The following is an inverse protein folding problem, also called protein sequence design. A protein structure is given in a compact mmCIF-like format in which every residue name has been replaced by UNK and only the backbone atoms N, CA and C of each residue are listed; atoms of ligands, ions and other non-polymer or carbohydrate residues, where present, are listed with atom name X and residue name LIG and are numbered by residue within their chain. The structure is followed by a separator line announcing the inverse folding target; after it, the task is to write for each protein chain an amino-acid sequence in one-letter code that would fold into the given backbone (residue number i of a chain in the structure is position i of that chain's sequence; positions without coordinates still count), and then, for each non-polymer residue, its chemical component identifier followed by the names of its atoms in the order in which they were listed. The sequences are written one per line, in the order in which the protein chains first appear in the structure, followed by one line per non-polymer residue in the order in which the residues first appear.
data_IF_270680774128
#
_entry.id   IF_270680774128
#
_cell.length_a   1.000
_cell.length_b   1.000
_cell.length_c   1.000
_cell.angle_alpha   90.00
_cell.angle_beta   90.00
_cell.angle_gamma   90.00
#
_symmetry.space_group_name_H-M   'P 1'
#
loop_
_entity.id
_entity.type
_entity.pdbx_description
1 polymer ?
#
# COMPACT_ATOMS: atom_id res chain seq x y z
N UNK A 1 5.23 -42.42 4.59
CA UNK A 1 6.10 -41.15 3.83
C UNK A 1 5.77 -40.17 4.26
N UNK A 2 6.96 -39.03 3.86
CA UNK A 2 6.90 -38.32 4.33
C UNK A 2 6.53 -36.89 3.40
N UNK A 3 4.71 -36.19 3.98
CA UNK A 3 4.56 -35.13 3.19
C UNK A 3 5.14 -34.17 3.57
N UNK A 4 6.02 -34.04 2.77
CA UNK A 4 6.72 -32.59 3.01
C UNK A 4 5.53 -31.58 2.61
N UNK A 5 5.32 -30.02 3.48
CA UNK A 5 4.56 -29.62 3.27
C UNK A 5 5.02 -27.98 1.81
N UNK A 6 4.21 -27.63 1.28
CA UNK A 6 4.80 -27.11 0.31
C UNK A 6 5.43 -26.15 0.69
N UNK A 7 7.03 -25.78 0.20
CA UNK A 7 7.22 -24.52 0.62
C UNK A 7 6.64 -23.32 0.09
N UNK A 8 5.95 -22.43 0.35
CA UNK A 8 5.37 -21.13 -0.21
C UNK A 8 6.82 -20.07 -0.30
N UNK A 9 6.94 -20.04 -1.66
CA UNK A 9 7.62 -19.02 -2.15
C UNK A 9 7.30 -17.28 -2.13
N UNK A 10 8.50 -16.82 -1.27
CA UNK A 10 8.41 -15.36 -1.12
C UNK A 10 8.49 -14.03 -2.10
N UNK A 11 7.91 -13.84 -2.46
CA UNK A 11 8.07 -13.05 -3.42
C UNK A 11 8.51 -11.58 -2.91
N UNK A 12 9.10 -10.36 -3.88
CA UNK A 12 9.51 -9.13 -3.13
C UNK A 12 8.22 -8.15 -2.66
N UNK A 13 7.31 -8.18 -2.99
CA UNK A 13 5.86 -8.03 -2.41
C UNK A 13 5.51 -8.33 -1.11
N UNK A 14 5.94 -9.57 -0.93
CA UNK A 14 5.69 -10.34 0.34
C UNK A 14 7.08 -9.91 1.23
N UNK A 15 8.16 -9.51 0.37
CA UNK A 15 9.95 -9.48 1.20
C UNK A 15 9.36 -7.76 1.29
N UNK A 16 9.43 -6.74 0.82
CA UNK A 16 8.69 -5.11 0.96
C UNK A 16 7.59 -4.96 2.53
N UNK A 17 7.13 -6.05 2.85
CA UNK A 17 5.80 -5.93 3.33
C UNK A 17 5.68 -6.67 5.03
N UNK A 18 7.23 -7.98 4.65
CA UNK A 18 7.46 -8.76 5.58
C UNK A 18 8.18 -8.20 6.84
N UNK A 19 9.15 -7.15 6.30
CA UNK A 19 9.80 -6.77 7.41
C UNK A 19 9.11 -5.85 8.08
N UNK A 20 8.26 -5.34 8.32
CA UNK A 20 7.20 -4.23 8.76
C UNK A 20 6.90 -5.37 10.52
N UNK A 21 6.81 -6.51 9.86
CA UNK A 21 6.23 -7.55 10.94
C UNK A 21 7.52 -8.56 11.68
N UNK A 22 8.47 -8.10 11.50
CA UNK A 22 9.53 -8.31 12.00
C UNK A 22 10.19 -8.05 13.02
N UNK A 23 9.85 -6.31 13.07
CA UNK A 23 10.10 -5.34 14.17
C UNK A 23 9.13 -5.42 15.53
N UNK A 24 8.32 -6.10 15.45
CA UNK A 24 7.59 -6.65 16.49
C UNK A 24 7.75 -7.80 16.95
N UNK A 25 8.75 -8.76 16.68
CA UNK A 25 9.78 -9.89 17.85
C UNK A 25 10.33 -9.12 18.41
N UNK A 26 11.47 -8.13 18.17
CA UNK A 26 12.64 -7.98 18.89
C UNK A 26 12.10 -7.46 20.13
N UNK A 27 11.33 -7.45 20.74
CA UNK A 27 10.44 -6.62 22.08
C UNK A 27 10.86 -7.85 23.00
N UNK A 28 11.55 -7.90 23.38
CA UNK A 28 12.10 -9.13 24.23
C UNK A 28 13.44 -8.71 25.19
N UNK A 29 13.59 -8.42 26.23
CA UNK A 29 13.12 -8.84 27.75
C UNK A 29 13.52 -6.87 28.22
N UNK A 30 12.68 -6.02 28.71
CA UNK A 30 12.76 -5.95 30.29
C UNK A 30 11.94 -5.26 30.68
N UNK A 31 11.57 -5.76 31.73
CA UNK A 31 10.35 -5.23 32.95
C UNK A 31 10.78 -3.47 32.88
N UNK A 32 10.49 -2.53 32.16
CA UNK A 32 10.07 -1.23 32.34
C UNK A 32 9.89 -0.15 31.79
N UNK A 33 8.64 0.37 31.78
CA UNK A 33 8.40 1.43 31.00
C UNK A 33 7.70 1.63 29.43
N UNK A 34 6.41 1.38 29.86
CA UNK A 34 5.43 1.88 28.77
C UNK A 34 5.88 3.11 27.99
N UNK A 35 5.88 2.51 26.94
CA UNK A 35 6.65 3.04 25.18
C UNK A 35 5.74 2.83 24.82
N UNK A 36 4.70 3.80 24.13
CA UNK A 36 3.45 3.47 23.13
C UNK A 36 4.14 3.13 22.45
N UNK A 37 3.70 1.44 21.75
CA UNK A 37 3.92 1.60 20.21
C UNK A 37 3.70 2.65 19.25
N UNK A 38 3.46 3.90 18.95
CA UNK A 38 2.86 4.56 18.39
C UNK A 38 3.81 5.18 17.54
N UNK A 39 5.17 5.18 17.39
CA UNK A 39 5.93 5.47 16.93
C UNK A 39 6.58 5.00 15.37
N UNK A 40 5.65 3.97 15.40
CA UNK A 40 6.27 3.15 14.29
C UNK A 40 6.34 3.78 13.10
N UNK A 41 4.62 4.37 12.76
CA UNK A 41 4.44 5.13 11.57
C UNK A 41 4.29 6.32 11.70
N UNK A 42 4.87 7.19 11.76
CA UNK A 42 4.81 8.73 11.46
C UNK A 42 3.60 9.30 10.57
N UNK A 43 2.76 9.81 10.51
CA UNK A 43 1.50 10.42 10.53
C UNK A 43 2.17 10.92 8.94
N UNK A 44 1.78 10.92 7.82
CA UNK A 44 2.76 11.51 6.44
C UNK A 44 2.80 12.84 6.83
N UNK A 45 4.22 13.26 7.83
CA UNK A 45 4.07 15.07 7.55
C UNK A 45 3.64 15.96 6.12
N UNK A 46 4.47 14.90 5.03
CA UNK A 46 4.28 15.64 3.69
C UNK A 46 2.05 16.21 3.53
N UNK A 47 1.96 15.15 3.73
CA UNK A 47 0.31 15.62 3.81
C UNK A 47 -0.77 16.88 4.52
N UNK A 48 0.82 17.59 5.08
CA UNK A 48 -0.30 18.63 5.49
C UNK A 48 0.17 19.56 4.65
N UNK A 49 0.82 19.60 3.75
CA UNK A 49 0.08 20.71 2.64
C UNK A 49 -0.19 20.49 1.39
N UNK A 50 -1.71 20.97 2.20
CA UNK A 50 -2.41 21.44 0.84
C UNK A 50 -2.66 20.51 -0.42
N UNK A 51 -3.20 19.44 0.35
CA UNK A 51 -3.48 18.52 -0.94
C UNK A 51 -5.39 19.40 -1.50
N UNK A 52 -5.40 19.10 -2.72
CA UNK A 52 -6.66 19.96 -3.79
C UNK A 52 -7.52 18.72 -3.86
N UNK A 53 -8.36 18.53 -3.08
CA UNK A 53 -9.70 17.57 -3.72
C UNK A 53 -10.02 17.85 -4.98
N UNK A 54 -9.52 16.59 -5.91
CA UNK A 54 -9.70 16.76 -7.54
C UNK A 54 -11.41 16.19 -7.60
N UNK A 55 -12.51 16.81 -7.97
CA UNK A 55 -13.14 16.27 -8.48
C UNK A 55 -12.39 15.90 -10.28
N UNK A 56 -12.73 14.77 -9.79
CA UNK A 56 -12.54 14.40 -11.08
C UNK A 56 -13.94 14.31 -12.52
N UNK A 57 -13.90 15.39 -13.21
CA UNK A 57 -14.32 15.69 -14.16
C UNK A 57 -14.63 14.93 -15.49
N UNK A 58 -14.87 13.84 -15.41
CA UNK A 58 -15.56 12.94 -16.64
C UNK A 58 -14.90 11.69 -16.62
N UNK A 59 -15.19 11.15 -14.89
CA UNK A 59 -15.36 9.09 -15.06
C UNK A 59 -16.59 9.30 -14.04
N UNK A 60 -17.30 8.20 -14.94
CA UNK A 60 -18.88 7.91 -13.79
C UNK A 60 -18.14 7.00 -12.99
N UNK A 61 -19.32 7.32 -11.71
CA UNK A 61 -19.39 7.34 -10.45
C UNK A 61 -19.25 5.50 -10.41
N UNK A 62 -18.96 4.78 -11.24
CA UNK A 62 -19.73 3.57 -11.46
C UNK A 62 -18.38 2.14 -11.63
N UNK A 63 -17.29 2.96 -11.53
CA UNK A 63 -15.78 2.45 -11.24
C UNK A 63 -15.45 1.27 -9.89
N UNK A 64 -16.61 1.15 -9.66
CA UNK A 64 -16.77 0.23 -8.33
C UNK A 64 -15.98 -1.13 -8.34
N UNK A 65 -15.88 -2.25 -9.40
CA UNK A 65 -15.87 -3.18 -9.07
C UNK A 65 -14.77 -3.66 -10.45
N UNK A 66 -14.30 -2.54 -11.63
CA UNK A 66 -13.68 -3.61 -13.13
C UNK A 66 -12.13 -2.71 -12.87
N UNK A 67 -11.30 -3.69 -12.65
CA UNK A 67 -10.39 -2.97 -12.58
C UNK A 67 -10.01 -3.28 -14.17
N UNK A 68 -10.74 -2.16 -15.01
CA UNK A 68 -9.78 -2.63 -16.24
C UNK A 68 -8.56 -2.31 -16.60
N UNK A 69 -8.13 -3.08 -17.86
CA UNK A 69 -6.74 -2.13 -18.31
C UNK A 69 -5.68 -2.40 -17.45
N UNK A 70 -5.43 -3.54 -16.44
CA UNK A 70 -4.46 -3.91 -15.45
C UNK A 70 -4.15 -5.54 -15.67
N UNK A 71 -3.22 -6.12 -15.05
CA UNK A 71 -2.96 -7.31 -15.22
C UNK A 71 -1.95 -7.44 -14.40
N UNK A 72 -2.08 -8.13 -13.29
CA UNK A 72 -0.99 -9.00 -12.29
C UNK A 72 -0.38 -9.96 -12.67
N UNK A 73 1.25 -10.07 -12.54
CA UNK A 73 2.12 -11.08 -12.95
C UNK A 73 2.61 -11.33 -11.74
N UNK A 74 3.39 -12.81 -11.55
CA UNK A 74 4.30 -13.11 -10.81
C UNK A 74 5.71 -12.58 -11.44
N UNK A 75 6.80 -12.20 -10.12
CA UNK A 75 7.85 -11.72 -11.35
C UNK A 75 9.03 -12.32 -10.16
N UNK A 76 10.22 -13.03 -10.52
CA UNK A 76 11.07 -13.46 -9.53
C UNK A 76 11.80 -12.09 -8.91
N UNK A 77 12.20 -11.96 -7.59
CA UNK A 77 12.47 -11.11 -7.31
C UNK A 77 11.64 -9.64 -6.94
N UNK A 78 10.62 -9.75 -7.59
CA UNK A 78 9.78 -8.17 -7.55
C UNK A 78 8.10 -8.97 -7.09
N UNK A 79 7.74 -10.30 -6.90
CA UNK A 79 6.77 -10.83 -5.74
C UNK A 79 5.65 -10.62 -7.53
N UNK A 80 4.35 -9.82 -6.99
CA UNK A 80 3.30 -9.87 -7.67
C UNK A 80 3.47 -8.21 -8.20
N UNK A 81 3.60 -8.19 -9.60
CA UNK A 81 3.48 -6.97 -10.36
C UNK A 81 2.18 -6.43 -11.26
N UNK A 82 2.19 -5.94 -10.80
CA UNK A 82 0.86 -5.05 -11.71
C UNK A 82 1.14 -4.21 -12.92
N UNK A 83 0.78 -4.29 -13.87
CA UNK A 83 1.13 -4.12 -15.16
C UNK A 83 -0.54 -3.40 -16.47
N UNK A 84 0.39 -2.17 -16.68
CA UNK A 84 -0.97 -1.87 -17.75
C UNK A 84 -1.17 -2.62 -18.63
N UNK A 85 -2.16 -2.83 -19.69
CA UNK A 85 -2.47 -3.78 -20.31
C UNK A 85 -2.92 -2.18 -21.36
N UNK A 86 -3.35 -1.23 -21.04
CA UNK A 86 -3.38 -0.09 -22.16
C UNK A 86 -3.07 0.74 -21.96
N UNK A 87 -3.17 1.72 -22.50
CA UNK A 87 -2.93 3.23 -22.11
C UNK A 87 -3.25 4.23 -21.06
N UNK A 88 -2.91 5.05 -20.13
CA UNK A 88 -3.38 5.90 -19.29
C UNK A 88 -2.63 7.45 -19.56
N UNK A 89 -3.67 8.65 -19.72
CA UNK A 89 -3.17 9.99 -19.78
C UNK A 89 -2.41 10.68 -18.47
N UNK A 90 -2.09 11.21 -18.43
CA UNK A 90 -1.33 11.82 -17.18
C UNK A 90 -2.90 12.12 -16.66
N UNK A 91 -3.04 12.28 -15.33
CA UNK A 91 -4.10 12.83 -14.44
C UNK A 91 -4.93 12.00 -14.62
N UNK A 92 -5.25 11.26 -15.35
CA UNK A 92 -6.81 10.12 -15.41
C UNK A 92 -6.55 8.68 -13.82
N UNK A 93 -7.74 8.79 -13.71
CA UNK A 93 -8.21 7.52 -12.90
C UNK A 93 -7.36 6.19 -13.24
N UNK A 94 -6.61 5.51 -12.42
CA UNK A 94 -5.70 3.93 -12.70
C UNK A 94 -6.73 2.98 -11.82
N UNK A 95 -6.57 3.13 -10.70
CA UNK A 95 -7.11 2.00 -9.75
C UNK A 95 -7.48 2.71 -8.42
N UNK A 96 -8.21 1.71 -7.85
CA UNK A 96 -8.39 2.35 -6.31
C UNK A 96 -7.90 1.41 -5.26
N UNK A 97 -6.96 2.31 -4.38
CA UNK A 97 -6.09 1.59 -3.46
C UNK A 97 -7.68 0.72 -2.13
N UNK A 98 -8.22 0.09 -2.83
CA UNK A 98 -9.77 -0.47 -2.31
C UNK A 98 -9.01 -1.14 -0.86
N UNK A 99 -9.87 -1.15 0.39
CA UNK A 99 -9.28 -1.91 1.52
C UNK A 99 -10.83 -1.08 2.80
N UNK A 100 -10.56 -1.49 4.16
CA UNK A 100 -11.72 -1.39 4.86
C UNK A 100 -11.20 -0.01 5.47
N UNK A 101 -11.97 1.27 4.99
CA UNK A 101 -12.00 2.26 5.98
C UNK A 101 -11.87 2.67 7.04
N UNK A 102 -10.89 3.00 8.10
CA UNK A 102 -10.75 2.82 9.34
C UNK A 102 -10.38 3.97 9.83
N UNK A 103 -10.69 4.49 11.02
CA UNK A 103 -10.65 5.47 11.75
C UNK A 103 -9.71 5.16 12.46
N UNK A 104 -8.63 5.88 12.71
CA UNK A 104 -7.16 5.78 13.63
C UNK A 104 -6.91 5.08 14.79
N UNK A 105 -8.15 5.25 15.78
CA UNK A 105 -7.96 3.99 16.86
C UNK A 105 -7.69 2.76 16.24
N UNK A 106 -8.87 2.02 15.31
CA UNK A 106 -9.15 0.64 15.07
C UNK A 106 -7.96 0.35 14.14
N UNK A 107 -7.82 1.46 13.02
CA UNK A 107 -6.03 1.50 12.26
C UNK A 107 -5.16 0.71 13.12
N UNK A 108 -4.83 1.29 14.52
CA UNK A 108 -3.49 1.02 15.24
C UNK A 108 -3.96 -0.70 15.99
N UNK A 109 -4.77 -0.63 16.64
CA UNK A 109 -5.13 -1.76 16.86
C UNK A 109 -5.47 -3.36 15.92
N UNK A 110 -5.75 -2.69 14.38
CA UNK A 110 -5.23 -3.93 13.65
C UNK A 110 -3.75 -3.93 13.30
N UNK A 111 -3.26 -2.96 13.52
CA UNK A 111 -1.69 -2.91 13.29
C UNK A 111 -0.65 -3.37 14.29
N UNK A 112 -1.12 -3.66 15.49
CA UNK A 112 -0.92 -4.00 16.81
C UNK A 112 -1.11 -5.86 16.34
N UNK A 113 -2.34 -6.40 15.92
CA UNK A 113 -2.65 -7.43 15.71
C UNK A 113 -1.59 -8.01 14.62
N UNK A 114 -1.49 -7.38 13.93
CA UNK A 114 -0.67 -7.86 12.09
C UNK A 114 0.46 -7.68 12.73
N UNK A 115 0.99 -6.77 13.22
CA UNK A 115 2.35 -6.94 13.72
C UNK A 115 2.80 -8.22 14.83
N UNK A 116 1.82 -9.24 15.09
CA UNK A 116 2.40 -10.40 15.78
C UNK A 116 2.52 -11.90 14.84
N UNK A 117 1.93 -11.13 14.09
CA UNK A 117 2.05 -12.30 12.47
C UNK A 117 3.23 -12.11 11.43
N UNK A 118 4.44 -12.35 11.53
CA UNK A 118 5.45 -12.26 10.54
C UNK A 118 4.91 -13.00 9.07
N UNK A 119 4.04 -12.96 8.77
CA UNK A 119 3.92 -13.58 7.74
C UNK A 119 2.40 -12.75 7.36
N UNK A 120 2.09 -11.88 7.86
CA UNK A 120 1.51 -10.84 7.41
C UNK A 120 2.36 -9.60 7.15
N UNK A 121 1.96 -9.00 5.75
CA UNK A 121 2.08 -8.20 5.19
C UNK A 121 1.93 -7.15 5.19
N UNK A 122 2.17 -5.53 5.01
CA UNK A 122 1.70 -4.53 5.50
C UNK A 122 0.93 -3.41 4.69
N UNK A 123 0.13 -3.80 4.29
CA UNK A 123 -1.12 -3.28 3.20
C UNK A 123 -1.95 -2.27 3.93
N UNK A 124 -1.54 -1.37 4.89
CA UNK A 124 -2.59 -0.29 5.75
C UNK A 124 -2.12 0.95 4.98
N UNK A 125 -2.59 2.11 4.38
CA UNK A 125 -2.52 3.27 3.78
C UNK A 125 -3.11 4.48 5.00
N UNK A 126 -2.25 5.43 5.42
CA UNK A 126 -2.94 6.29 6.15
C UNK A 126 -2.79 7.80 5.58
N UNK A 127 -3.99 8.09 5.91
CA UNK A 127 -3.75 9.66 5.45
C UNK A 127 -5.14 10.44 6.16
N UNK A 128 -4.30 11.81 6.27
CA UNK A 128 -5.46 12.45 7.41
C UNK A 128 -5.59 12.19 8.88
N UNK A 129 -6.89 11.65 9.51
CA UNK A 129 -7.39 10.89 10.41
C UNK A 129 -7.65 9.53 10.28
N UNK A 130 -7.68 9.36 8.70
CA UNK A 130 -7.96 7.30 8.18
C UNK A 130 -6.99 6.67 7.92
N UNK A 131 -7.25 5.27 7.73
CA UNK A 131 -6.06 4.45 7.18
C UNK A 131 -7.41 3.50 6.56
N UNK A 132 -6.38 3.62 5.16
CA UNK A 132 -7.57 1.89 4.33
C UNK A 132 -6.64 0.72 4.70
N UNK A 133 -7.11 -0.11 5.40
CA UNK A 133 -6.70 -1.47 5.57
C UNK A 133 -7.33 -2.34 4.20
N UNK A 134 -5.87 -2.65 3.45
CA UNK A 134 -5.76 -3.36 2.70
C UNK A 134 -5.34 -4.75 2.86
N UNK A 135 -4.99 -5.48 3.99
CA UNK A 135 -4.26 -6.29 4.79
C UNK A 135 -5.20 -8.01 4.07
N UNK A 136 -6.28 -7.90 4.26
CA UNK A 136 -7.20 -9.01 3.58
C UNK A 136 -7.16 -9.43 2.45
N UNK A 137 -6.51 -10.73 1.45
CA UNK A 137 -6.61 -10.96 0.43
C UNK A 137 -7.96 -10.74 -0.52
N UNK A 138 -7.93 -10.34 -1.39
CA UNK A 138 -8.65 -9.77 -2.38
C UNK A 138 -8.14 -9.75 -3.92
N UNK A 139 -9.48 -9.98 -4.74
CA UNK A 139 -9.10 -10.04 -5.81
C UNK A 139 -8.84 -8.45 -6.49
N UNK A 140 -8.83 -7.34 -5.35
CA UNK A 140 -8.53 -6.08 -5.69
C UNK A 140 -7.38 -5.46 -5.80
N UNK A 141 -6.50 -5.28 -7.42
CA UNK A 141 -4.97 -5.29 -7.56
C UNK A 141 -4.32 -4.11 -7.02
N UNK A 142 -5.05 -3.12 -6.50
CA UNK A 142 -4.81 -1.66 -5.80
C UNK A 142 -3.77 -1.86 -4.78
N UNK A 143 -3.68 -2.76 -4.09
CA UNK A 143 -2.96 -3.58 -2.94
C UNK A 143 -1.70 -3.97 -3.42
N UNK A 144 -1.26 -4.42 -4.53
CA UNK A 144 -0.78 -5.03 -5.42
C UNK A 144 0.10 -3.89 -6.20
N UNK A 145 0.28 -2.56 -6.15
CA UNK A 145 1.33 -1.76 -6.69
C UNK A 145 2.49 -1.30 -5.87
N UNK A 146 3.86 -1.53 -6.97
CA UNK A 146 4.88 -1.39 -5.93
C UNK A 146 5.28 -0.33 -5.82
N UNK A 147 5.86 0.06 -4.79
CA UNK A 147 7.27 1.33 -4.26
C UNK A 147 8.03 1.74 -5.72
N UNK A 148 7.73 3.30 -5.10
CA UNK A 148 9.51 3.80 -6.44
C UNK A 148 8.94 5.37 -6.04
N UNK A 149 9.58 6.03 -6.12
CA UNK A 149 9.70 7.14 -5.43
C UNK A 149 9.94 8.57 -6.93
N UNK A 150 10.32 7.59 -8.12
CA UNK A 150 9.91 8.21 -9.53
C UNK A 150 8.43 7.44 -10.44
N UNK A 151 7.93 6.83 -9.92
CA UNK A 151 6.94 5.91 -10.02
C UNK A 151 5.96 6.88 -11.38
N UNK A 152 5.15 5.82 -11.82
CA UNK A 152 4.03 6.31 -12.82
C UNK A 152 2.30 6.59 -12.49
N UNK A 153 2.42 6.42 -10.88
CA UNK A 153 1.13 6.71 -10.53
C UNK A 153 1.43 7.43 -8.64
N UNK A 154 0.64 8.39 -8.83
CA UNK A 154 0.06 9.34 -7.70
C UNK A 154 -1.09 9.45 -6.71
N UNK A 155 -1.07 8.63 -5.80
CA UNK A 155 -2.52 9.16 -4.71
C UNK A 155 -3.27 10.32 -4.96
N UNK A 156 -4.22 10.39 -4.60
CA UNK A 156 -4.84 11.14 -4.59
C UNK A 156 -6.31 11.01 -3.67
N UNK A 157 -7.26 11.46 -2.73
CA UNK A 157 -8.45 11.30 -2.58
C UNK A 157 -9.88 12.14 -2.90
N UNK A 158 -10.57 10.94 -3.08
CA UNK A 158 -11.52 11.36 -3.92
C UNK A 158 -13.35 11.29 -3.13
N UNK A 159 -13.46 12.08 -2.49
CA UNK A 159 -15.00 11.76 -1.95
C UNK A 159 -16.50 11.35 -3.56
N UNK A 160 -17.18 10.64 -2.68
CA UNK A 160 -18.31 9.97 -3.36
C UNK A 160 -19.47 9.62 -2.56
N UNK A 161 -20.52 10.17 -2.39
CA UNK A 161 -21.58 10.54 -1.34
C UNK A 161 -21.37 10.34 0.37
N UNK A 162 -19.99 11.37 0.45
CA UNK A 162 -19.64 11.72 1.46
C UNK A 162 -18.79 10.70 1.95
N UNK A 163 -17.90 9.61 1.71
CA UNK A 163 -17.10 8.68 1.74
C UNK A 163 -15.87 8.82 0.87
N UNK A 164 -14.45 9.48 1.67
CA UNK A 164 -13.94 9.43 1.32
C UNK A 164 -13.03 7.76 0.32
N UNK A 165 -12.41 8.04 -0.67
CA UNK A 165 -11.45 6.53 -1.01
C UNK A 165 -9.85 7.52 -1.89
N UNK A 166 -9.65 6.55 -1.37
CA UNK A 166 -7.87 7.00 -1.77
C UNK A 166 -7.66 6.01 -3.12
N UNK A 167 -7.43 6.69 -4.03
CA UNK A 167 -7.04 6.67 -5.78
C UNK A 167 -6.39 6.55 -5.86
N UNK A 168 -5.25 6.19 -7.24
CA UNK A 168 -4.35 6.18 -7.99
C UNK A 168 -4.87 6.88 -9.25
N UNK A 169 -3.77 8.02 -9.38
CA UNK A 169 -4.00 8.31 -10.95
C UNK A 169 -2.34 8.55 -11.69
N UNK A 170 -2.76 8.21 -12.76
CA UNK A 170 -1.24 8.98 -13.60
C UNK A 170 -1.02 10.31 -13.39
N UNK A 171 0.93 9.58 -12.74
CA UNK A 171 1.48 11.05 -12.67
C UNK A 171 2.24 11.78 -14.08
N UNK A 172 2.36 11.10 -14.93
CA UNK A 172 2.83 10.96 -16.57
C UNK A 172 2.01 9.94 -17.30
N UNK A 173 1.73 10.56 -18.60
CA UNK A 173 1.27 9.09 -19.38
C UNK A 173 1.83 7.94 -19.16
N UNK A 174 1.06 6.71 -19.57
CA UNK A 174 1.51 5.31 -18.82
C UNK A 174 1.54 4.88 -20.40
N UNK A 175 2.11 4.06 -20.80
CA UNK A 175 2.05 3.05 -22.35
C UNK A 175 1.79 1.71 -21.09
N UNK A 176 0.87 0.99 -22.53
CA UNK A 176 0.93 -0.45 -22.39
C UNK A 176 2.19 -1.40 -21.77
N UNK A 177 1.73 -1.99 -21.09
CA UNK A 177 3.22 -3.31 -20.80
C UNK A 177 4.02 -2.34 -19.49
N UNK A 178 3.85 -1.13 -19.34
CA UNK A 178 4.72 -0.92 -18.16
C UNK A 178 4.08 -1.02 -16.74
N UNK A 179 5.17 -1.15 -15.78
CA UNK A 179 4.96 -1.63 -14.33
C UNK A 179 4.00 -0.63 -13.92
N UNK A 180 3.36 -0.52 -12.76
CA UNK A 180 2.40 0.42 -12.14
C UNK A 180 3.79 0.39 -11.15
N UNK A 181 3.72 1.99 -10.74
CA UNK A 181 4.21 2.06 -9.47
C UNK A 181 4.18 3.55 -8.60
N UNK A 182 4.02 3.44 -7.50
CA UNK A 182 3.63 4.93 -7.13
C UNK A 182 4.80 4.83 -5.13
N UNK A 183 4.93 5.82 -4.89
CA UNK A 183 5.23 6.26 -3.52
C UNK A 183 4.62 6.12 -2.94
N UNK A 184 5.27 4.65 -2.04
CA UNK A 184 4.63 4.45 -0.92
C UNK A 184 4.65 5.49 0.52
N UNK A 185 5.94 6.72 0.51
CA UNK A 185 5.65 7.93 1.35
C UNK A 185 5.97 7.29 2.42
N UNK A 186 6.58 6.25 3.08
CA UNK A 186 7.70 6.07 4.44
C UNK A 186 8.89 6.32 4.35
N UNK A 187 9.46 7.14 5.13
CA UNK A 187 10.32 8.00 5.31
C UNK A 187 11.39 7.45 6.38
N UNK A 188 10.68 6.78 7.71
CA UNK A 188 11.25 6.35 8.71
C UNK A 188 12.58 6.02 8.26
N UNK A 189 13.54 6.15 9.27
CA UNK A 189 14.98 5.59 9.47
C UNK A 189 14.37 4.16 9.73
N UNK A 190 13.97 3.88 10.67
CA UNK A 190 13.86 2.47 10.61
C UNK A 190 13.03 1.86 9.11
N UNK A 191 12.70 2.13 8.71
CA UNK A 191 12.03 1.64 7.51
C UNK A 191 12.80 1.51 6.26
N UNK A 192 13.32 2.40 6.36
CA UNK A 192 14.29 3.18 5.07
C UNK A 192 15.79 1.82 5.72
N UNK A 193 15.88 1.94 6.45
CA UNK A 193 17.28 0.77 6.62
C UNK A 193 16.66 -0.46 6.83
N UNK A 194 15.63 -0.79 7.18
CA UNK A 194 15.17 -2.48 6.44
C UNK A 194 15.31 -2.69 5.30
N UNK A 195 14.56 -1.65 4.47
CA UNK A 195 14.20 -1.75 3.02
C UNK A 195 14.87 -0.84 2.35
N UNK A 196 15.84 -1.43 1.78
CA UNK A 196 16.82 -0.07 0.84
C UNK A 196 16.35 0.07 -0.29
N UNK A 197 14.88 -0.81 -0.61
CA UNK A 197 14.16 -0.48 -1.76
C UNK A 197 13.06 0.93 -1.87
N UNK A 198 12.36 1.26 -0.64
CA UNK A 198 12.09 2.53 -0.14
C UNK A 198 13.33 3.66 -0.53
N UNK A 199 14.41 3.33 -0.40
CA UNK A 199 15.04 4.63 -0.80
C UNK A 199 14.87 5.58 -2.70
N UNK A 200 14.54 4.42 -3.53
CA UNK A 200 14.26 4.38 -4.91
C UNK A 200 12.95 4.59 -5.17
#
# INVERSE_FOLDING_TARGET
GNITKPKTEKGANHLAMEYCVLFSSRAESNAAQNRKATDYYPIRQEFQKKQKWVVLEDQPCHARTIEEGLQAKHIEGKGRVVFAVRYFKKGKFVIEYHGDLLHLADAKEREALYAQDPGTGCYMYYFQYLSVDATKESTRLGRLLNHSKIGNCQTKLHDIDGITHLILVASRDIESEEELLYDYGDRSKESISAHTLLKY
#
